data_IF_391679701575
#
_entry.id   IF_391679701575
#
_cell.length_a   1.000
_cell.length_b   1.000
_cell.length_c   1.000
_cell.angle_alpha   90.00
_cell.angle_beta   90.00
_cell.angle_gamma   90.00
#
_symmetry.space_group_name_H-M   'P 1'
#
loop_
_entity.id
_entity.type
_entity.pdbx_description
1 polymer ?
#
# COMPACT_ATOMS: atom_id res chain seq x y z
N UNK A 1 2.40 18.83 6.06
CA UNK A 1 2.38 17.51 6.38
C UNK A 1 2.76 17.06 4.81
N UNK A 2 3.36 16.29 4.09
CA UNK A 2 3.55 15.53 3.38
C UNK A 2 2.52 14.46 2.91
N UNK A 3 2.43 14.10 2.00
CA UNK A 3 1.22 13.13 1.73
C UNK A 3 2.44 11.73 0.65
N UNK A 4 2.27 10.05 1.18
CA UNK A 4 3.24 9.23 0.04
C UNK A 4 2.90 7.63 1.47
N UNK A 5 3.68 6.86 1.04
CA UNK A 5 3.73 5.65 1.27
C UNK A 5 3.16 6.17 3.09
N UNK A 6 2.58 4.90 3.66
CA UNK A 6 1.73 4.81 4.51
C UNK A 6 1.07 5.92 5.21
N UNK A 7 0.54 6.74 4.04
CA UNK A 7 -0.71 7.91 4.55
C UNK A 7 -1.55 7.31 4.44
N UNK A 8 -2.67 7.98 5.08
CA UNK A 8 -4.55 7.17 5.08
C UNK A 8 -4.68 7.72 3.64
N UNK A 9 -5.75 6.94 2.41
CA UNK A 9 -6.29 6.80 1.20
C UNK A 9 -7.65 6.52 1.94
N UNK A 10 -8.82 7.42 1.92
CA UNK A 10 -10.24 7.34 1.86
C UNK A 10 -11.06 7.29 0.46
N UNK A 11 -12.00 6.16 0.53
CA UNK A 11 -12.96 6.22 -0.12
C UNK A 11 -13.93 6.10 0.55
N UNK A 12 -15.40 7.49 0.33
CA UNK A 12 -16.73 7.34 1.02
C UNK A 12 -15.87 7.04 2.26
N UNK A 13 -16.38 6.44 3.51
CA UNK A 13 -16.24 5.94 4.57
C UNK A 13 -15.33 4.78 5.09
N UNK A 14 -14.59 4.46 3.96
CA UNK A 14 -13.73 3.37 4.11
C UNK A 14 -12.12 3.88 3.74
N UNK A 15 -11.41 3.54 4.87
CA UNK A 15 -9.77 3.89 5.12
C UNK A 15 -8.98 2.58 5.01
N UNK A 16 -7.97 2.81 3.96
CA UNK A 16 -6.83 1.95 3.47
C UNK A 16 -6.12 2.87 3.66
N UNK A 17 -4.43 2.44 3.36
CA UNK A 17 -2.98 2.56 3.25
C UNK A 17 -2.35 3.37 2.35
N UNK A 18 -2.24 4.18 1.80
CA UNK A 18 -1.12 4.11 0.86
C UNK A 18 0.27 3.28 0.39
N UNK A 19 0.12 2.45 -0.50
CA UNK A 19 1.63 1.41 -0.12
C UNK A 19 2.55 1.82 -1.28
N UNK A 20 2.33 2.65 -2.11
CA UNK A 20 3.82 2.88 -3.41
C UNK A 20 2.97 4.65 -3.87
N UNK A 21 4.22 5.45 -4.20
CA UNK A 21 3.85 6.53 -5.04
C UNK A 21 4.58 6.57 -5.89
N UNK A 22 4.60 6.98 -7.40
CA UNK A 22 5.01 6.97 -8.60
C UNK A 22 5.13 8.16 -9.06
N UNK A 23 5.87 8.98 -9.80
CA UNK A 23 6.02 10.13 -10.08
C UNK A 23 5.53 9.75 -11.84
N UNK A 24 4.39 10.86 -12.39
CA UNK A 24 4.27 10.70 -13.45
C UNK A 24 4.67 12.50 -13.91
N UNK A 25 4.38 12.54 -15.10
CA UNK A 25 4.93 14.13 -15.92
C UNK A 25 4.05 15.45 -14.83
N UNK A 26 2.67 15.01 -15.01
CA UNK A 26 2.28 16.26 -14.34
C UNK A 26 1.46 15.57 -12.79
N UNK A 27 1.66 14.56 -12.52
CA UNK A 27 0.99 14.16 -11.59
C UNK A 27 1.40 12.86 -11.14
N UNK A 28 0.85 12.03 -9.70
CA UNK A 28 1.73 10.95 -8.86
C UNK A 28 0.45 10.31 -8.81
N UNK A 29 0.89 8.94 -8.85
CA UNK A 29 0.12 7.76 -9.30
C UNK A 29 0.02 7.36 -7.73
N UNK A 30 -0.64 6.94 -6.24
CA UNK A 30 -0.93 6.75 -5.38
C UNK A 30 -1.11 5.01 -5.76
N UNK A 31 -0.48 4.10 -4.94
CA UNK A 31 -1.27 2.82 -5.05
C UNK A 31 -1.63 1.86 -3.82
N UNK A 32 -3.01 1.61 -3.83
CA UNK A 32 -3.49 1.13 -2.49
C UNK A 32 -4.33 -0.44 -2.56
N UNK A 33 -4.38 -0.69 -1.61
CA UNK A 33 -5.83 -2.18 -1.92
C UNK A 33 -6.55 -2.06 -2.68
N UNK A 34 -7.17 -2.67 -3.50
CA UNK A 34 -8.82 -2.36 -3.91
C UNK A 34 -9.64 -3.20 -3.38
N UNK A 35 -9.33 -4.19 -2.62
CA UNK A 35 -10.60 -4.82 -1.58
C UNK A 35 -11.28 -3.66 -0.62
N UNK A 36 -10.37 -2.76 -0.65
CA UNK A 36 -10.90 -1.84 0.83
C UNK A 36 -11.77 -0.90 -0.33
N UNK A 37 -11.43 0.09 -1.46
CA UNK A 37 -11.95 0.89 -2.08
C UNK A 37 -13.06 0.26 -2.53
N UNK A 38 -13.59 -1.14 -2.87
CA UNK A 38 -14.60 -1.87 -3.31
C UNK A 38 -15.67 -1.80 -1.82
N UNK A 39 -14.93 -2.18 -0.57
CA UNK A 39 -15.93 -2.01 0.35
C UNK A 39 -16.61 -0.56 0.51
N UNK A 40 -15.81 0.64 0.38
CA UNK A 40 -16.16 1.97 0.12
C UNK A 40 -17.11 2.04 -0.78
N UNK A 41 -16.88 1.17 -1.92
CA UNK A 41 -18.49 1.38 -2.76
C UNK A 41 -17.69 2.57 -4.69
N UNK A 42 -16.25 2.69 -4.23
CA UNK A 42 -15.45 3.16 -5.09
C UNK A 42 -15.25 2.17 -6.19
N UNK A 43 -14.96 2.85 -7.37
CA UNK A 43 -15.17 2.02 -9.09
C UNK A 43 -14.01 2.67 -9.90
N UNK A 44 -13.53 2.74 -10.79
CA UNK A 44 -12.67 3.13 -12.08
C UNK A 44 -13.50 4.56 -12.18
N UNK A 45 -12.70 5.34 -12.08
CA UNK A 45 -13.11 6.84 -11.99
C UNK A 45 -14.13 7.91 -10.95
N UNK A 46 -13.66 6.76 -9.96
CA UNK A 46 -14.39 7.19 -8.46
C UNK A 46 -13.40 8.37 -8.04
N UNK A 47 -13.42 9.59 -7.43
CA UNK A 47 -13.07 10.14 -6.33
C UNK A 47 -12.08 9.42 -5.29
N UNK A 48 -10.96 9.41 -4.96
CA UNK A 48 -10.48 9.43 -3.43
C UNK A 48 -9.78 10.14 -2.72
N UNK A 49 -9.48 10.07 -1.31
CA UNK A 49 -8.93 11.45 -0.62
C UNK A 49 -8.14 10.79 0.42
N UNK A 50 -6.86 11.69 0.24
CA UNK A 50 -5.55 11.91 1.25
C UNK A 50 -5.68 13.50 2.13
N UNK A 51 -6.23 13.34 3.07
CA UNK A 51 -6.30 14.24 3.96
C UNK A 51 -7.18 15.22 2.65
N UNK A 52 -7.05 16.31 2.83
CA UNK A 52 -8.26 17.25 1.68
C UNK A 52 -7.59 16.81 0.05
N UNK A 53 -6.98 16.60 -0.05
CA UNK A 53 -6.21 16.09 -1.62
C UNK A 53 -7.47 14.76 -2.46
N UNK A 54 -7.72 15.66 -3.16
CA UNK A 54 -8.57 14.58 -4.16
C UNK A 54 -7.53 14.01 -5.23
N UNK A 55 -7.97 12.70 -5.66
CA UNK A 55 -7.41 11.75 -6.25
C UNK A 55 -8.85 11.16 -7.45
N UNK A 56 -8.48 10.38 -8.32
CA UNK A 56 -9.10 10.06 -8.80
C UNK A 56 -8.52 8.45 -9.46
N UNK A 57 -9.83 7.02 -9.12
CA UNK A 57 -8.80 5.79 -9.66
C UNK A 57 -9.17 5.70 -10.34
N UNK A 58 -8.00 5.63 -11.52
CA UNK A 58 -7.36 5.83 -12.96
C UNK A 58 -7.17 3.89 -13.26
N UNK A 59 -6.74 2.91 -12.38
CA UNK A 59 -6.34 1.74 -12.58
C UNK A 59 -6.70 0.83 -11.88
N UNK A 60 -7.19 -0.73 -11.85
CA UNK A 60 -7.24 -2.15 -11.10
C UNK A 60 -6.55 -2.92 -11.41
N UNK A 61 -6.01 -3.31 -10.80
CA UNK A 61 -4.86 -4.50 -11.19
C UNK A 61 -5.99 -6.18 -10.01
N UNK A 62 -6.69 -6.57 -10.43
CA UNK A 62 -7.60 -7.86 -9.88
C UNK A 62 -6.74 -8.17 -9.14
N UNK A 63 -5.76 -8.60 -9.88
CA UNK A 63 -4.85 -10.09 -9.61
C UNK A 63 -3.75 -9.61 -8.01
N UNK A 64 -3.40 -8.06 -8.18
CA UNK A 64 -2.71 -7.88 -7.40
C UNK A 64 -3.29 -7.63 -5.75
N UNK A 65 -5.01 -7.56 -5.83
CA UNK A 65 -5.80 -6.68 -4.97
C UNK A 65 -5.48 -5.12 -5.01
N UNK A 66 -4.77 -4.44 -6.48
CA UNK A 66 -4.47 -2.84 -6.05
C UNK A 66 -5.32 -2.23 -6.73
N UNK A 67 -5.50 -1.26 -6.24
CA UNK A 67 -5.90 -0.07 -6.91
C UNK A 67 -4.82 1.50 -7.35
N UNK A 68 -4.95 2.14 -8.86
CA UNK A 68 -4.04 3.16 -8.74
C UNK A 68 -4.88 4.26 -9.03
N UNK A 69 -4.33 5.31 -8.24
CA UNK A 69 -5.31 6.90 -8.37
C UNK A 69 -4.36 7.85 -8.74
N UNK A 70 -4.80 8.24 -9.23
CA UNK A 70 -3.58 9.81 -9.80
C UNK A 70 -4.47 10.64 -8.80
N UNK A 71 -3.35 11.75 -8.67
CA UNK A 71 -3.34 13.04 -7.51
C UNK A 71 -2.22 13.75 -8.64
N UNK A 72 -2.94 15.05 -8.78
CA UNK A 72 -2.15 16.22 -9.13
C UNK A 72 -1.88 17.35 -7.84
N UNK A 73 -0.43 17.42 -7.42
CA UNK A 73 -0.39 17.60 -6.33
C UNK A 73 1.42 18.47 -6.81
N UNK A 74 1.92 19.27 -5.39
CA UNK A 74 2.71 19.60 -5.94
C UNK A 74 4.37 19.29 -5.42
N UNK A 75 5.22 18.48 -6.13
CA UNK A 75 6.17 17.60 -5.75
C UNK A 75 6.45 17.69 -4.14
N UNK A 76 6.43 19.07 -3.94
CA UNK A 76 7.22 19.70 -2.43
C UNK A 76 5.81 18.53 -1.03
N UNK A 77 5.02 18.52 -1.47
CA UNK A 77 4.01 17.66 -0.87
C UNK A 77 4.08 16.39 -0.65
N UNK A 78 4.73 15.81 -1.69
CA UNK A 78 4.80 14.05 -1.97
C UNK A 78 6.06 13.49 -1.64
N UNK A 79 5.94 12.49 -0.75
CA UNK A 79 7.26 11.84 -0.50
C UNK A 79 7.55 10.72 -1.45
N UNK A 80 7.97 10.41 -1.46
CA UNK A 80 8.46 9.25 -2.69
C UNK A 80 9.63 8.22 -2.33
N UNK A 81 9.08 6.85 -2.00
CA UNK A 81 10.20 6.03 -1.68
C UNK A 81 10.39 4.96 -2.72
N UNK A 82 11.31 4.01 -3.13
CA UNK A 82 11.62 3.44 -4.13
C UNK A 82 11.03 2.48 -4.09
N UNK A 83 10.82 1.75 -5.24
CA UNK A 83 10.20 0.45 -5.81
C UNK A 83 11.25 -0.78 -5.46
N UNK A 84 11.36 -1.55 -4.89
CA UNK A 84 12.54 -2.41 -4.80
C UNK A 84 12.13 -4.27 -4.98
N UNK A 85 13.18 -4.86 -5.25
CA UNK A 85 12.93 -6.47 -5.26
C UNK A 85 12.90 -6.75 -3.83
N UNK A 86 12.04 -7.58 -3.73
CA UNK A 86 12.06 -8.28 -2.18
C UNK A 86 12.85 -9.17 -2.08
N UNK A 87 13.00 -9.81 -0.98
CA UNK A 87 14.31 -11.08 -0.32
C UNK A 87 13.51 -11.55 0.70
N UNK A 88 14.04 -12.40 1.23
CA UNK A 88 13.90 -13.40 2.73
C UNK A 88 14.73 -12.73 3.17
N UNK A 89 13.66 -12.39 4.70
CA UNK A 89 13.97 -12.05 6.01
C UNK A 89 13.17 -10.51 6.43
N UNK A 90 14.10 -9.45 7.47
CA UNK A 90 13.60 -8.81 8.07
C UNK A 90 12.78 -7.90 6.75
N UNK A 91 11.71 -7.11 7.01
CA UNK A 91 10.76 -5.81 7.11
C UNK A 91 10.14 -4.94 7.69
N UNK A 92 9.11 -4.41 7.57
CA UNK A 92 7.95 -4.16 7.91
C UNK A 92 7.28 -3.52 7.39
N UNK A 93 5.97 -3.26 8.04
CA UNK A 93 4.89 -2.24 7.75
C UNK A 93 5.08 -0.92 7.97
N UNK A 94 4.56 0.31 7.39
CA UNK A 94 4.57 1.15 7.30
C UNK A 94 3.02 2.17 7.47
N UNK A 95 2.47 2.52 8.60
CA UNK A 95 1.35 3.72 8.50
C UNK A 95 1.51 4.63 9.59
N UNK A 96 1.00 5.94 8.80
CA UNK A 96 0.98 7.10 9.50
C UNK A 96 2.78 7.41 10.85
N UNK A 97 3.64 7.06 10.10
CA UNK A 97 5.19 6.85 11.12
C UNK A 97 5.26 5.24 11.74
N UNK A 98 4.45 4.87 12.19
CA UNK A 98 4.23 3.71 12.81
C UNK A 98 5.00 2.70 12.05
N UNK A 99 5.98 1.68 12.83
CA UNK A 99 6.91 0.75 11.95
C UNK A 99 5.86 -0.40 12.86
N UNK A 100 5.65 -1.55 11.64
CA UNK A 100 5.13 -2.26 12.82
C UNK A 100 6.26 -3.81 11.69
N UNK A 101 7.27 -4.33 11.96
CA UNK A 101 8.16 -4.73 11.79
C UNK A 101 7.98 -6.45 11.74
N UNK A 102 7.94 -7.01 10.52
CA UNK A 102 7.61 -8.56 10.26
C UNK A 102 9.00 -9.13 9.13
N UNK A 103 8.45 -10.55 8.89
CA UNK A 103 9.77 -10.99 8.01
C UNK A 103 9.22 -11.05 6.96
N UNK A 104 9.68 -11.53 5.36
CA UNK A 104 9.16 -11.89 4.20
C UNK A 104 9.71 -13.21 4.16
N UNK A 105 8.42 -14.60 4.25
CA UNK A 105 8.88 -15.86 4.36
C UNK A 105 8.72 -16.25 3.21
N UNK A 106 8.15 -15.95 1.84
CA UNK A 106 8.05 -16.39 0.66
C UNK A 106 7.85 -14.99 -0.41
N UNK A 107 8.74 -15.11 -1.81
CA UNK A 107 8.72 -14.17 -2.46
C UNK A 107 7.69 -15.09 -3.73
N UNK A 108 6.57 -14.71 -4.18
CA UNK A 108 6.01 -15.01 -4.85
C UNK A 108 5.80 -14.10 -6.19
N UNK A 109 5.30 -14.18 -7.76
CA UNK A 109 5.08 -13.41 -8.60
C UNK A 109 3.84 -12.39 -8.45
N UNK A 110 2.65 -12.68 -7.62
CA UNK A 110 1.90 -11.82 -7.62
C UNK A 110 1.58 -11.82 -5.63
N UNK A 111 1.95 -12.48 -4.57
CA UNK A 111 1.94 -12.14 -3.10
C UNK A 111 3.40 -12.71 -2.99
N UNK A 112 3.30 -12.12 -1.89
CA UNK A 112 4.83 -12.34 -1.09
C UNK A 112 3.40 -13.42 0.43
N UNK A 113 4.66 -13.73 0.80
CA UNK A 113 4.04 -13.90 2.55
C UNK A 113 4.70 -13.81 3.88
N UNK A 114 4.11 -12.97 4.50
CA UNK A 114 4.77 -12.34 5.47
C UNK A 114 4.31 -13.10 6.85
N UNK A 115 5.30 -13.18 7.91
CA UNK A 115 5.44 -13.35 9.66
C UNK A 115 5.25 -11.95 10.26
N UNK A 116 3.95 -11.61 11.35
CA UNK A 116 4.52 -11.03 12.26
C UNK A 116 4.40 -11.28 13.27
N UNK A 117 4.96 -10.81 14.55
CA UNK A 117 4.57 -10.95 15.80
C UNK A 117 3.23 -10.77 16.24
N UNK A 118 2.69 -12.05 17.07
CA UNK A 118 1.23 -12.58 17.28
C UNK A 118 0.96 -11.53 18.43
N UNK A 119 1.70 -10.72 18.75
CA UNK A 119 1.21 -9.71 20.02
C UNK A 119 1.08 -8.01 19.03
N UNK A 120 1.44 -8.29 17.70
CA UNK A 120 1.53 -6.73 16.86
C UNK A 120 0.94 -7.58 15.25
N UNK A 121 -0.09 -8.02 15.25
CA UNK A 121 -0.39 -8.32 14.07
C UNK A 121 -1.00 -6.96 13.32
N UNK A 122 -0.91 -6.92 12.25
CA UNK A 122 -1.78 -5.65 11.55
C UNK A 122 -2.89 -5.78 11.75
N UNK A 123 -4.23 -5.26 11.63
CA UNK A 123 -5.52 -4.92 12.03
C UNK A 123 -6.44 -4.03 11.15
N UNK A 124 -7.42 -4.48 10.87
CA UNK A 124 -8.30 -3.88 9.77
C UNK A 124 -7.97 -2.12 9.73
N UNK A 125 -7.86 -1.97 7.99
CA UNK A 125 -7.24 -0.49 8.35
C UNK A 125 -6.00 -0.24 8.13
N UNK A 126 -5.30 -1.80 7.95
CA UNK A 126 -3.62 -1.44 7.76
C UNK A 126 -3.43 -2.10 6.17
N UNK A 127 -4.36 -2.51 6.01
CA UNK A 127 -4.49 -2.88 4.31
C UNK A 127 -3.86 -1.67 3.39
N UNK A 128 -3.29 -2.04 2.16
CA UNK A 128 -2.85 -0.77 1.67
C UNK A 128 -1.17 0.07 2.54
N UNK A 129 -0.75 -0.95 3.64
CA UNK A 129 0.30 -0.19 3.89
C UNK A 129 1.63 -0.88 2.85
N UNK A 130 2.60 -0.17 2.88
CA UNK A 130 3.81 -0.41 2.35
C UNK A 130 4.47 -1.35 3.11
N UNK A 131 5.26 -2.53 2.39
CA UNK A 131 6.09 -3.17 3.16
C UNK A 131 7.59 -2.92 2.58
N UNK A 132 8.34 -2.29 3.55
CA UNK A 132 9.57 -1.75 3.64
C UNK A 132 10.70 -2.41 4.03
N UNK A 133 11.56 -2.68 3.10
CA UNK A 133 13.18 -3.72 3.56
C UNK A 133 14.17 -2.84 2.73
N UNK A 134 15.06 -3.17 3.20
CA UNK A 134 16.85 -2.02 2.69
C UNK A 134 16.33 -0.90 2.55
N UNK A 135 15.07 -0.38 3.57
CA UNK A 135 14.50 1.23 2.69
C UNK A 135 14.24 1.66 1.15
N UNK A 136 13.60 0.22 0.58
CA UNK A 136 12.70 0.24 -0.66
C UNK A 136 11.20 -0.36 -0.09
N UNK A 137 10.51 0.02 -0.92
CA UNK A 137 9.27 -0.60 -0.96
C UNK A 137 9.24 -1.87 -1.73
N UNK A 138 8.84 -2.97 -0.71
CA UNK A 138 8.78 -4.59 -1.33
C UNK A 138 7.88 -5.06 -1.97
N UNK A 139 6.72 -4.44 -1.23
CA UNK A 139 5.33 -4.98 -1.36
C UNK A 139 3.82 -4.50 -0.54
N UNK A 140 2.88 -4.56 -1.01
CA UNK A 140 1.64 -3.86 -0.34
C UNK A 140 1.16 -4.74 0.65
N UNK A 141 1.10 -4.63 2.26
CA UNK A 141 -0.42 -5.54 2.91
C UNK A 141 -1.39 -5.24 2.25
N UNK A 142 -1.90 -6.55 2.12
CA UNK A 142 -2.99 -7.04 1.27
C UNK A 142 -4.22 -7.76 2.78
N UNK A 143 -3.42 -8.57 3.20
CA UNK A 143 -4.31 -9.59 3.56
C UNK A 143 -3.56 -9.89 4.87
N UNK A 144 -4.30 -10.25 6.40
CA UNK A 144 -3.66 -10.78 7.60
C UNK A 144 -4.80 -12.14 7.78
N UNK A 145 -3.56 -13.30 8.00
CA UNK A 145 -4.18 -14.25 8.98
C UNK A 145 -3.89 -14.40 10.74
N UNK A 146 -4.64 -13.85 11.05
CA UNK A 146 -4.94 -13.46 12.59
C UNK A 146 -4.73 -15.27 13.38
N UNK A 147 -4.71 -16.19 12.84
CA UNK A 147 -4.60 -17.85 13.54
C UNK A 147 -3.21 -17.87 13.40
N UNK A 148 -2.50 -17.91 12.54
CA UNK A 148 -1.02 -17.86 12.15
C UNK A 148 -0.24 -17.12 12.26
N UNK A 149 -0.14 -15.65 12.43
CA UNK A 149 0.54 -14.44 12.21
C UNK A 149 0.61 -14.37 10.82
N UNK A 150 0.25 -14.78 10.07
CA UNK A 150 0.63 -14.33 8.51
C UNK A 150 -0.06 -13.69 7.77
N UNK A 151 0.96 -12.75 6.97
CA UNK A 151 -0.10 -11.89 6.23
C UNK A 151 0.13 -12.58 4.41
N UNK A 152 -0.16 -11.73 3.70
CA UNK A 152 0.54 -11.86 2.16
C UNK A 152 0.22 -10.27 1.85
N UNK A 153 1.69 -9.69 1.38
CA UNK A 153 1.70 -8.69 0.70
C UNK A 153 1.38 -8.72 -1.12
N UNK A 154 1.13 -7.82 -2.01
CA UNK A 154 0.81 -7.75 -3.46
C UNK A 154 2.47 -7.16 -3.60
N UNK A 155 2.67 -8.38 -4.47
CA UNK A 155 4.19 -7.81 -5.56
C UNK A 155 4.18 -6.79 -6.16
N UNK A 156 4.93 -5.89 -6.37
CA UNK A 156 5.48 -4.62 -7.03
C UNK A 156 6.67 -5.25 -8.29
N UNK A 157 6.44 -6.14 -8.52
CA UNK A 157 7.95 -6.37 -9.17
C UNK A 157 7.53 -5.86 -11.20
N UNK A 158 6.18 -5.81 -11.56
CA UNK A 158 5.68 -4.91 -12.35
C UNK A 158 5.94 -3.45 -12.73
N UNK A 159 6.55 -2.79 -11.42
CA UNK A 159 6.55 -1.39 -11.26
C UNK A 159 7.91 -1.04 -11.33
N UNK A 160 9.19 -2.15 -11.29
CA UNK A 160 10.60 -2.03 -11.62
C UNK A 160 10.99 -1.64 -12.52
#
# INVERSE_FOLDING_TARGET
MCVGPGSRIRCNKKEAVVGAVIPADEHFKFITVQHLLKVGGCRLGDPVYIGKFKGIITRILYELDLAIADFRLPSSLVNVVEIGSPKLGPAYSLREGEKNYCTILSVGRTYHYLAFAHRRLPLPGDSGSPIIQDGKIVGILSSVFFNSATAIASSLERFL
#
